data_IF_893276792610
#
_entry.id   IF_893276792610
#
_cell.length_a   1.000
_cell.length_b   1.000
_cell.length_c   1.000
_cell.angle_alpha   90.00
_cell.angle_beta   90.00
_cell.angle_gamma   90.00
#
_symmetry.space_group_name_H-M   'P 1'
#
loop_
_entity.id
_entity.type
_entity.pdbx_description
1 polymer ?
#
# COMPACT_ATOMS: atom_id res chain seq x y z
N UNK A 1 14.56 11.04 8.91
CA UNK A 1 14.83 9.76 10.07
C UNK A 1 14.68 8.62 9.40
N UNK A 2 15.27 7.55 9.12
CA UNK A 2 15.29 6.27 8.39
C UNK A 2 14.86 5.04 8.88
N UNK A 3 14.25 4.75 9.81
CA UNK A 3 14.34 3.79 10.64
C UNK A 3 13.29 3.24 11.82
N UNK A 4 11.95 4.46 11.30
CA UNK A 4 10.50 3.69 11.38
C UNK A 4 10.10 2.65 11.14
N UNK A 5 9.99 1.40 11.49
CA UNK A 5 9.30 -0.06 10.81
C UNK A 5 7.93 0.62 10.23
N UNK A 6 7.32 -0.12 10.18
CA UNK A 6 5.83 -0.18 9.66
C UNK A 6 4.78 0.40 10.95
N UNK A 7 5.20 0.70 11.73
CA UNK A 7 4.43 1.35 12.79
C UNK A 7 3.88 2.68 12.67
N UNK A 8 4.24 3.47 11.45
CA UNK A 8 3.77 4.50 10.91
C UNK A 8 2.00 3.94 9.77
N UNK A 9 2.15 2.76 9.60
CA UNK A 9 1.08 2.12 9.28
C UNK A 9 -0.38 2.36 9.95
N UNK A 10 -1.18 3.31 9.41
CA UNK A 10 -2.30 3.00 10.02
C UNK A 10 -3.17 1.88 10.10
N UNK A 11 -3.36 1.05 9.35
CA UNK A 11 -3.89 -0.35 9.09
C UNK A 11 -3.68 -1.21 10.34
N UNK A 12 -2.17 -1.37 10.60
CA UNK A 12 -1.71 -1.99 11.61
C UNK A 12 -2.13 -1.43 13.17
N UNK A 13 -2.38 -0.24 13.24
CA UNK A 13 -2.84 0.58 14.21
C UNK A 13 -4.42 0.05 14.44
N UNK A 14 -4.81 0.52 13.45
CA UNK A 14 -6.86 0.28 13.55
C UNK A 14 -6.50 -1.26 13.92
N UNK A 15 -5.83 -2.43 13.50
CA UNK A 15 -5.99 -3.99 13.62
C UNK A 15 -5.89 -4.32 15.32
N UNK A 16 -4.58 -3.56 15.71
CA UNK A 16 -4.40 -3.57 17.12
C UNK A 16 -5.37 -3.17 18.03
N UNK A 17 -6.23 -1.70 17.33
CA UNK A 17 -7.37 -1.43 18.32
C UNK A 17 -8.61 -2.29 18.25
N UNK A 18 -8.64 -2.62 17.43
CA UNK A 18 -10.22 -3.78 16.89
C UNK A 18 -10.01 -4.48 17.21
N UNK A 19 -8.77 -5.51 16.71
CA UNK A 19 -8.53 -7.17 17.28
C UNK A 19 -7.88 -7.72 18.08
N UNK A 20 -8.35 -8.51 19.33
CA UNK A 20 -7.60 -8.93 20.13
C UNK A 20 -6.36 -9.87 19.36
N UNK A 21 -5.53 -10.03 20.37
CA UNK A 21 -4.11 -10.54 20.35
C UNK A 21 -4.94 -12.72 20.01
N UNK A 22 -5.47 -13.01 20.33
CA UNK A 22 -5.58 -14.51 20.23
C UNK A 22 -6.49 -14.35 18.55
N UNK A 23 -6.95 -13.50 17.82
CA UNK A 23 -7.79 -13.70 16.71
C UNK A 23 -6.61 -13.52 15.54
N UNK A 24 -4.99 -12.50 15.64
CA UNK A 24 -4.29 -12.64 14.68
C UNK A 24 -3.69 -13.72 14.42
N UNK A 25 -3.91 -13.83 13.59
CA UNK A 25 -3.17 -15.30 12.75
C UNK A 25 -1.78 -14.97 12.29
N UNK A 26 -1.69 -13.92 11.96
CA UNK A 26 0.30 -13.79 11.40
C UNK A 26 0.06 -12.92 11.23
N UNK A 27 1.34 -11.95 11.70
CA UNK A 27 1.76 -10.34 11.15
C UNK A 27 2.84 -10.48 10.05
N UNK A 28 2.99 -9.97 9.00
CA UNK A 28 3.67 -10.08 7.90
C UNK A 28 4.18 -8.52 7.73
N UNK A 29 5.33 -8.31 7.25
CA UNK A 29 5.82 -7.14 7.06
C UNK A 29 6.06 -6.48 5.94
N UNK A 30 5.68 -7.69 4.47
CA UNK A 30 5.47 -7.68 3.35
C UNK A 30 4.14 -7.51 2.41
N UNK A 31 3.79 -6.57 1.43
CA UNK A 31 2.54 -7.22 0.92
C UNK A 31 2.27 -8.04 0.27
N UNK A 32 3.43 -8.43 -0.40
CA UNK A 32 3.82 -9.84 -0.86
C UNK A 32 3.40 -11.33 -0.32
N UNK A 33 3.81 -10.81 0.88
CA UNK A 33 3.56 -12.01 1.97
C UNK A 33 2.11 -11.96 2.29
N UNK A 34 1.97 -10.77 2.47
CA UNK A 34 0.30 -10.61 3.01
C UNK A 34 -0.74 -11.34 2.08
N UNK A 35 -0.76 -11.05 0.69
CA UNK A 35 -1.05 -11.23 -0.28
C UNK A 35 -1.36 -12.34 -0.48
N UNK A 36 -0.27 -13.27 -0.24
CA UNK A 36 -0.15 -15.07 -0.44
C UNK A 36 -0.50 -15.73 0.62
N UNK A 37 -0.51 -14.88 1.75
CA UNK A 37 -1.41 -16.07 2.96
C UNK A 37 -2.81 -15.88 3.34
N UNK A 38 -3.40 -14.14 2.57
CA UNK A 38 -4.86 -14.15 2.63
C UNK A 38 -5.03 -15.04 1.30
N UNK A 39 -4.37 -15.22 -0.09
CA UNK A 39 -4.76 -15.57 -1.27
C UNK A 39 -4.90 -17.18 -1.00
N UNK A 40 -4.51 -17.86 0.32
CA UNK A 40 -4.26 -19.10 0.66
C UNK A 40 -5.22 -19.43 2.24
N UNK A 41 -6.21 -18.53 2.17
CA UNK A 41 -7.03 -18.70 2.83
C UNK A 41 -6.77 -18.26 4.91
N UNK A 42 -5.69 -17.72 4.50
CA UNK A 42 -5.24 -17.42 5.95
C UNK A 42 -6.39 -16.62 6.84
N UNK A 43 -6.92 -15.95 6.49
CA UNK A 43 -7.87 -15.05 6.85
C UNK A 43 -8.38 -13.54 6.36
N UNK A 44 -8.81 -12.37 6.84
CA UNK A 44 -8.83 -11.70 6.45
C UNK A 44 -7.70 -10.41 6.36
N UNK A 45 -7.46 -9.40 5.73
CA UNK A 45 -6.52 -8.57 6.03
C UNK A 45 -6.56 -7.36 5.47
N UNK A 46 -6.08 -6.17 5.70
CA UNK A 46 -5.46 -5.07 4.96
C UNK A 46 -4.56 -4.78 3.91
N UNK A 47 -4.98 -4.97 3.12
CA UNK A 47 -3.79 -4.72 1.71
C UNK A 47 -3.88 -2.90 0.90
N UNK A 48 -2.96 -2.84 0.16
CA UNK A 48 -3.06 -1.47 -0.77
C UNK A 48 -4.14 -1.91 -1.37
N UNK A 49 -4.59 -1.00 -2.26
CA UNK A 49 -5.75 -1.26 -3.15
C UNK A 49 -5.36 -1.93 -4.34
N UNK A 50 -3.93 -1.33 -4.81
CA UNK A 50 -3.65 -1.89 -6.07
C UNK A 50 -2.64 -3.44 -5.96
N UNK A 51 -2.52 -3.79 -5.22
CA UNK A 51 -2.34 -5.04 -4.65
C UNK A 51 -3.59 -5.89 -4.37
N UNK A 52 -4.68 -5.77 -3.77
CA UNK A 52 -5.78 -6.44 -3.66
C UNK A 52 -6.51 -6.70 -4.52
N UNK A 53 -6.83 -5.56 -5.24
CA UNK A 53 -8.29 -5.74 -6.44
C UNK A 53 -6.83 -6.23 -7.61
N UNK A 54 -5.59 -6.32 -7.97
CA UNK A 54 -5.30 -6.80 -8.60
C UNK A 54 -5.03 -8.72 -8.76
N UNK A 55 -5.14 -8.96 -7.53
CA UNK A 55 -5.02 -10.33 -7.25
C UNK A 55 -6.03 -11.03 -7.04
N UNK A 56 -5.83 -12.42 -7.58
CA UNK A 56 -7.16 -12.93 -8.22
C UNK A 56 -7.37 -14.10 -6.89
N UNK A 57 -8.39 -14.61 -6.81
CA UNK A 57 -9.32 -15.35 -5.82
C UNK A 57 -9.04 -13.84 -4.19
N UNK A 58 -8.50 -12.71 -4.49
CA UNK A 58 -8.95 -12.23 -3.23
C UNK A 58 -10.35 -11.22 -3.35
N UNK A 59 -11.26 -10.66 -2.99
CA UNK A 59 -12.08 -9.84 -2.72
C UNK A 59 -12.15 -8.47 -1.86
N UNK A 60 -12.49 -7.90 -2.43
CA UNK A 60 -12.53 -6.49 -1.36
C UNK A 60 -13.78 -6.50 -0.27
N UNK A 61 -13.88 -6.53 0.76
CA UNK A 61 -14.70 -6.68 1.98
C UNK A 61 -15.51 -5.49 2.44
N UNK A 62 -14.43 -4.13 2.20
CA UNK A 62 -15.14 -2.87 2.36
C UNK A 62 -14.57 -1.58 1.69
N UNK A 63 -15.21 -0.81 1.44
CA UNK A 63 -14.34 0.48 0.25
C UNK A 63 -13.39 1.19 1.14
N UNK A 64 -12.46 1.70 0.28
CA UNK A 64 -11.42 2.62 0.70
C UNK A 64 -11.95 3.35 1.70
N UNK A 65 -10.78 3.22 2.71
CA UNK A 65 -11.16 4.37 4.02
C UNK A 65 -10.19 5.80 4.06
N UNK A 66 -10.75 7.00 3.99
CA UNK A 66 -9.33 7.72 4.21
C UNK A 66 -8.60 8.06 5.45
N UNK A 67 -8.88 7.33 6.34
CA UNK A 67 -8.40 7.25 7.56
C UNK A 67 -7.20 6.17 7.61
N UNK A 68 -7.07 5.50 6.61
CA UNK A 68 -6.23 4.22 5.92
C UNK A 68 -5.59 4.75 4.79
N UNK A 69 -6.31 5.21 4.23
CA UNK A 69 -4.76 6.19 2.80
C UNK A 69 -3.69 6.53 2.97
N UNK A 70 -2.85 6.62 2.19
CA UNK A 70 -1.23 6.56 2.39
C UNK A 70 -1.19 7.61 1.53
N UNK A 71 -0.35 8.65 1.52
CA UNK A 71 0.23 9.19 0.49
C UNK A 71 1.76 8.69 -0.05
N UNK A 72 1.37 9.12 -1.44
CA UNK A 72 2.34 8.01 -2.42
C UNK A 72 3.70 9.44 -3.13
N UNK A 73 4.55 9.15 -2.60
CA UNK A 73 5.78 10.36 -3.01
C UNK A 73 6.67 9.59 -3.89
N UNK A 74 7.03 10.54 -4.94
CA UNK A 74 8.16 10.33 -5.83
C UNK A 74 9.02 11.20 -5.68
N UNK A 75 9.90 10.38 -5.29
CA UNK A 75 11.64 10.74 -4.65
C UNK A 75 13.04 10.83 -4.91
N UNK A 76 13.67 11.69 -5.50
CA UNK A 76 14.91 11.57 -5.72
C UNK A 76 16.24 12.36 -4.82
N UNK A 77 17.03 12.12 -4.90
CA UNK A 77 18.76 12.86 -3.88
C UNK A 77 18.17 14.24 -4.57
N UNK A 78 18.35 15.01 -3.57
CA UNK A 78 18.27 16.90 -3.52
C UNK A 78 19.10 16.89 -4.79
N UNK A 79 20.59 16.67 -4.83
CA UNK A 79 21.67 17.02 -5.72
C UNK A 79 21.16 16.05 -6.93
N UNK A 80 20.43 15.40 -7.13
CA UNK A 80 20.11 14.74 -8.87
C UNK A 80 19.12 15.42 -9.12
N UNK A 81 17.80 16.05 -8.19
CA UNK A 81 16.68 16.88 -8.76
C UNK A 81 16.82 17.59 -9.92
N UNK A 82 17.72 18.07 -10.36
CA UNK A 82 18.27 19.01 -10.98
C UNK A 82 18.78 18.67 -12.44
N UNK A 83 19.28 17.22 -12.00
CA UNK A 83 19.95 16.86 -13.69
C UNK A 83 18.92 16.77 -14.56
N UNK A 84 19.03 17.02 -16.01
CA UNK A 84 18.17 16.63 -17.06
C UNK A 84 17.44 15.67 -16.91
N UNK A 85 18.06 14.81 -16.91
CA UNK A 85 17.79 13.42 -17.45
C UNK A 85 16.75 12.93 -15.86
N UNK A 86 17.18 13.07 -15.07
CA UNK A 86 16.37 12.98 -13.84
C UNK A 86 15.25 13.67 -13.70
N UNK A 87 15.10 14.79 -14.27
CA UNK A 87 13.67 15.74 -13.85
C UNK A 87 12.77 14.97 -15.68
N UNK A 88 13.70 14.65 -16.62
CA UNK A 88 12.76 13.98 -17.95
C UNK A 88 12.43 12.82 -17.07
N UNK A 89 12.52 11.60 -16.19
CA UNK A 89 12.34 11.03 -15.99
C UNK A 89 11.15 10.86 -14.86
N UNK A 90 11.44 11.80 -13.61
CA UNK A 90 10.32 12.09 -12.70
C UNK A 90 9.26 13.06 -13.27
N UNK A 91 9.34 13.61 -13.96
CA UNK A 91 8.15 14.37 -15.23
C UNK A 91 7.04 12.92 -15.32
N UNK A 92 7.75 12.03 -16.64
CA UNK A 92 6.97 11.09 -17.17
C UNK A 92 6.31 9.65 -16.03
N UNK A 93 7.24 9.75 -14.86
CA UNK A 93 6.72 8.71 -13.57
C UNK A 93 5.58 9.20 -13.23
N UNK A 94 5.58 10.89 -12.85
CA UNK A 94 4.52 11.47 -12.33
C UNK A 94 3.12 11.26 -13.11
N UNK A 95 3.27 11.42 -14.28
CA UNK A 95 2.11 11.23 -15.32
C UNK A 95 1.81 9.80 -15.56
N UNK A 96 2.53 8.42 -15.24
CA UNK A 96 2.35 7.49 -15.42
C UNK A 96 1.71 6.87 -14.01
N UNK A 97 1.92 7.53 -13.28
CA UNK A 97 1.45 6.87 -11.46
C UNK A 97 0.24 7.76 -11.56
N UNK A 98 -0.19 9.46 -11.93
CA UNK A 98 -0.94 9.84 -12.13
C UNK A 98 -2.16 8.69 -12.63
N UNK A 99 -1.99 8.48 -13.84
CA UNK A 99 -2.97 7.58 -14.97
C UNK A 99 -3.24 6.17 -13.76
N UNK A 100 -2.51 5.62 -13.11
CA UNK A 100 -2.77 4.59 -12.29
C UNK A 100 -3.79 4.82 -11.05
N UNK A 101 -3.89 6.25 -10.99
CA UNK A 101 -4.99 7.14 -9.51
C UNK A 101 -6.21 6.04 -9.44
N UNK A 102 -6.70 5.55 -10.17
CA UNK A 102 -8.48 4.78 -10.04
C UNK A 102 -7.73 3.26 -8.97
N UNK A 103 -6.81 2.74 -9.96
CA UNK A 103 -6.36 1.52 -9.16
C UNK A 103 -5.93 1.91 -7.78
N UNK A 104 -4.75 2.81 -7.48
CA UNK A 104 -3.98 3.24 -6.28
C UNK A 104 -4.82 3.61 -5.26
N UNK A 105 -5.97 4.08 -5.77
CA UNK A 105 -7.03 4.91 -4.18
C UNK A 105 -8.27 3.82 -4.40
N UNK A 106 -8.06 2.45 -5.11
CA UNK A 106 -9.12 1.43 -5.00
C UNK A 106 -10.54 2.19 -5.87
N UNK A 107 -10.45 3.02 -6.69
CA UNK A 107 -11.82 3.50 -7.41
C UNK A 107 -12.35 2.47 -8.52
N UNK A 108 -11.32 1.47 -8.88
CA UNK A 108 -12.16 0.43 -9.59
C UNK A 108 -12.41 -0.91 -8.99
N UNK A 109 -12.83 -1.27 -8.33
CA UNK A 109 -13.39 -2.37 -7.77
C UNK A 109 -14.77 -2.56 -8.36
#
# INVERSE_FOLDING_TARGET
LPGEGLSGIRALRRLAAGVPEPRIAARLDSVLGLTAALRRGLGIGYLPCFAGDTTPGLHRLAPPRDDLSGTLWLLTHPDLRQAPRIRALMDWLGEEIAACRPLIEGQGG
#
